data_IF_371140265241
#
_entry.id   IF_371140265241
#
_cell.length_a   1.000
_cell.length_b   1.000
_cell.length_c   1.000
_cell.angle_alpha   90.00
_cell.angle_beta   90.00
_cell.angle_gamma   90.00
#
_symmetry.space_group_name_H-M   'P 1'
#
loop_
_entity.id
_entity.type
_entity.pdbx_description
1 polymer ?
#
# COMPACT_ATOMS: atom_id res chain seq x y z
N UNK A 1 -11.99 -17.62 -21.56
CA UNK A 1 -11.52 -16.35 -21.79
C UNK A 1 -10.15 -16.22 -21.11
N UNK A 2 -9.07 -15.86 -21.69
CA UNK A 2 -7.85 -15.91 -20.75
C UNK A 2 -7.63 -15.34 -19.44
N UNK A 3 -7.25 -15.92 -18.59
CA UNK A 3 -7.33 -14.91 -16.94
C UNK A 3 -5.61 -13.83 -17.56
N UNK A 4 -6.27 -12.54 -17.24
CA UNK A 4 -5.52 -10.99 -17.47
C UNK A 4 -4.20 -11.38 -16.87
N UNK A 5 -3.28 -11.30 -17.47
CA UNK A 5 -1.99 -11.61 -17.11
C UNK A 5 -2.02 -10.57 -15.63
N UNK A 6 -0.83 -11.47 -14.58
CA UNK A 6 -0.60 -10.63 -13.19
C UNK A 6 0.61 -9.67 -13.24
N UNK A 7 0.17 -8.65 -12.95
CA UNK A 7 0.63 -6.73 -13.06
C UNK A 7 2.00 -7.06 -11.83
N UNK A 8 2.53 -6.66 -11.59
CA UNK A 8 3.44 -6.42 -10.52
C UNK A 8 3.62 -5.07 -10.31
N UNK A 9 3.95 -4.91 -8.69
CA UNK A 9 3.87 -3.24 -8.40
C UNK A 9 5.36 -3.39 -7.60
N UNK A 10 5.60 -2.13 -7.42
CA UNK A 10 7.05 -1.87 -6.33
C UNK A 10 6.23 -0.91 -5.34
N UNK A 11 5.73 -1.06 -3.99
CA UNK A 11 5.41 -0.13 -2.71
C UNK A 11 6.71 -0.23 -1.91
N UNK A 12 6.51 1.63 -1.23
CA UNK A 12 8.02 1.36 -0.79
C UNK A 12 7.22 1.23 0.76
N UNK A 13 7.91 1.40 1.49
CA UNK A 13 7.78 1.73 3.20
C UNK A 13 9.36 1.36 3.87
N UNK A 14 9.66 2.31 4.67
CA UNK A 14 10.53 2.49 5.37
C UNK A 14 10.47 1.85 7.14
N UNK A 15 11.57 0.82 6.75
CA UNK A 15 11.52 -0.07 7.78
C UNK A 15 11.42 0.03 9.03
N UNK A 16 11.71 1.22 9.97
CA UNK A 16 11.70 1.70 10.93
C UNK A 16 10.06 1.76 11.43
N UNK A 17 9.36 2.14 9.93
CA UNK A 17 7.66 2.31 10.38
C UNK A 17 7.00 0.75 9.86
N UNK A 18 7.06 0.14 8.75
CA UNK A 18 6.69 -1.21 8.59
C UNK A 18 7.85 -1.81 7.66
N UNK A 19 8.73 -3.43 8.11
CA UNK A 19 9.06 -3.26 7.68
C UNK A 19 8.45 -5.10 7.20
N UNK A 20 9.29 -5.61 5.98
CA UNK A 20 8.91 -6.97 5.49
C UNK A 20 8.52 -8.15 6.53
N UNK A 21 9.49 -7.74 7.65
CA UNK A 21 9.18 -8.85 8.53
C UNK A 21 8.10 -8.70 9.31
N UNK A 22 7.50 -7.10 9.64
CA UNK A 22 6.62 -6.77 9.96
C UNK A 22 5.25 -7.46 9.44
N UNK A 23 5.65 -7.64 7.92
CA UNK A 23 4.78 -8.11 7.40
C UNK A 23 4.42 -9.92 7.21
N UNK A 24 5.63 -10.07 7.31
CA UNK A 24 6.03 -11.26 7.87
C UNK A 24 5.03 -11.85 8.65
N UNK A 25 5.07 -11.25 10.11
CA UNK A 25 4.57 -11.75 11.12
C UNK A 25 2.93 -11.42 11.31
N UNK A 26 2.77 -10.66 10.35
CA UNK A 26 0.99 -10.22 11.04
C UNK A 26 0.16 -10.92 9.58
N UNK A 27 0.98 -11.08 8.74
CA UNK A 27 0.58 -11.80 7.91
C UNK A 27 -0.52 -11.12 6.38
N UNK A 28 -1.31 -10.26 6.73
CA UNK A 28 -2.07 -9.30 6.35
C UNK A 28 -2.14 -8.00 6.65
N UNK A 29 -1.75 -6.66 5.85
CA UNK A 29 -1.43 -5.41 6.61
C UNK A 29 -2.42 -4.41 5.60
N UNK A 30 -3.30 -3.84 5.74
CA UNK A 30 -3.87 -2.71 5.13
C UNK A 30 -2.38 -1.56 5.04
N UNK A 31 -2.06 -1.37 3.22
CA UNK A 31 -1.57 -0.40 2.41
C UNK A 31 -2.09 0.90 2.61
N UNK A 32 -1.94 2.09 3.92
CA UNK A 32 -2.62 3.48 4.39
C UNK A 32 -1.48 4.12 4.11
N UNK A 33 -1.93 5.57 4.43
CA UNK A 33 -0.87 6.62 4.20
C UNK A 33 -0.39 6.88 3.20
N UNK A 34 -0.74 6.65 1.35
CA UNK A 34 -0.87 7.17 -0.12
C UNK A 34 -1.32 8.35 0.16
N UNK A 35 -1.12 9.67 -0.10
CA UNK A 35 -1.07 10.51 -0.09
C UNK A 35 -1.08 11.32 -1.95
N UNK A 36 0.14 10.60 -2.79
CA UNK A 36 0.05 10.97 -3.83
C UNK A 36 -0.80 10.50 -4.82
N UNK A 37 -1.78 11.56 -5.43
CA UNK A 37 -2.84 11.25 -6.68
C UNK A 37 -2.10 10.27 -7.26
N UNK A 38 -1.16 10.05 -7.99
CA UNK A 38 -0.74 9.05 -8.84
C UNK A 38 -0.58 7.94 -8.70
N UNK A 39 -0.02 7.66 -7.88
CA UNK A 39 0.24 6.32 -6.89
C UNK A 39 -0.81 5.63 -6.00
N UNK A 40 -1.98 6.43 -5.52
CA UNK A 40 -3.86 6.04 -5.41
C UNK A 40 -4.46 6.03 -6.61
N UNK A 41 -4.01 6.35 -7.51
CA UNK A 41 -4.72 6.13 -8.73
C UNK A 41 -4.44 4.53 -9.48
N UNK A 42 -2.91 4.36 -9.27
CA UNK A 42 -2.84 3.24 -9.83
C UNK A 42 -3.20 1.97 -8.60
N UNK A 43 -3.54 2.32 -7.17
CA UNK A 43 -3.76 1.23 -6.50
C UNK A 43 -5.39 1.00 -6.88
N UNK A 44 -6.08 1.91 -7.20
CA UNK A 44 -7.91 2.24 -6.72
C UNK A 44 -8.01 1.60 -8.51
N UNK A 45 -7.13 2.03 -9.50
CA UNK A 45 -7.70 1.48 -10.98
C UNK A 45 -7.41 0.14 -11.60
N UNK A 46 -6.10 0.40 -11.14
CA UNK A 46 -5.39 -0.94 -11.51
C UNK A 46 -5.03 -1.95 -10.87
N UNK A 47 -4.56 -1.62 -9.64
CA UNK A 47 -4.10 -3.29 -8.45
C UNK A 47 -5.42 -4.20 -8.42
N UNK A 48 -4.80 -5.28 -8.47
CA UNK A 48 -6.04 -6.47 -8.41
C UNK A 48 -5.28 -7.51 -7.67
N UNK A 49 -6.48 -8.17 -6.96
CA UNK A 49 -6.16 -9.22 -6.13
C UNK A 49 -5.00 -10.41 -6.47
N UNK A 50 -4.42 -10.68 -5.95
CA UNK A 50 -3.08 -11.54 -6.08
C UNK A 50 -2.26 -10.64 -7.27
N UNK A 51 -2.19 -9.80 -7.98
CA UNK A 51 -0.84 -8.77 -8.34
C UNK A 51 0.31 -8.98 -7.21
N UNK A 52 1.16 -9.04 -8.28
CA UNK A 52 2.41 -9.21 -7.46
C UNK A 52 3.10 -7.83 -6.50
N UNK A 53 3.70 -8.05 -5.81
CA UNK A 53 4.69 -6.63 -4.98
C UNK A 53 6.02 -6.97 -4.95
N UNK A 54 7.07 -6.47 -4.92
CA UNK A 54 8.03 -6.20 -4.49
C UNK A 54 7.75 -4.87 -3.38
N UNK A 55 8.43 -5.66 -2.30
CA UNK A 55 8.58 -4.62 -1.04
C UNK A 55 9.90 -4.02 -0.93
N UNK A 56 10.18 -3.06 -1.01
CA UNK A 56 11.05 -1.87 -1.33
C UNK A 56 11.21 -0.94 -0.05
N UNK A 57 11.99 -1.41 1.11
CA UNK A 57 13.00 -0.47 1.89
C UNK A 57 13.09 0.50 1.36
N UNK A 58 12.59 1.78 1.77
CA UNK A 58 13.16 3.46 1.50
C UNK A 58 13.68 3.80 2.40
N UNK A 59 13.97 5.14 2.27
CA UNK A 59 15.14 6.18 3.51
C UNK A 59 15.51 4.97 5.12
N UNK A 60 16.02 3.57 4.44
CA UNK A 60 16.57 2.77 4.94
C UNK A 60 17.87 2.93 4.84
N UNK A 61 19.02 2.70 5.75
CA UNK A 61 20.80 2.00 5.52
C UNK A 61 20.83 1.44 4.60
N UNK A 62 20.33 0.11 4.24
CA UNK A 62 19.89 -0.34 2.70
C UNK A 62 19.07 -0.29 2.22
N UNK A 63 18.82 0.57 1.59
CA UNK A 63 17.38 0.49 0.44
C UNK A 63 17.63 -0.38 -0.58
N UNK A 64 16.24 -0.92 -0.68
CA UNK A 64 16.21 -1.96 -1.56
C UNK A 64 14.79 -2.80 -1.79
N UNK A 65 15.02 -3.92 -2.33
CA UNK A 65 13.44 -5.10 -2.14
C UNK A 65 14.21 -6.02 -1.44
N UNK A 66 13.19 -5.55 -0.29
CA UNK A 66 13.76 -7.48 0.55
C UNK A 66 12.62 -8.06 0.85
N UNK A 67 11.75 -8.28 -0.30
CA UNK A 67 10.53 -9.12 -0.01
C UNK A 67 9.77 -9.31 -1.07
N UNK A 68 8.67 -10.33 -1.21
CA UNK A 68 7.55 -10.22 -2.16
C UNK A 68 6.51 -10.32 -1.31
N UNK A 69 5.37 -9.65 -1.93
CA UNK A 69 4.15 -9.95 -1.45
C UNK A 69 3.17 -10.15 -2.34
N UNK A 70 1.84 -9.83 -2.29
CA UNK A 70 0.47 -9.92 -2.86
C UNK A 70 -0.67 -9.38 -2.87
N UNK A 71 -0.88 -8.47 -3.84
CA UNK A 71 -2.46 -7.55 -2.99
C UNK A 71 -3.84 -8.54 -2.57
N UNK A 72 -3.62 -8.20 -1.64
CA UNK A 72 -4.65 -9.02 -0.81
C UNK A 72 -6.05 -8.89 -0.86
N UNK A 73 -6.28 -7.15 -1.46
CA UNK A 73 -7.97 -7.21 -1.22
C UNK A 73 -7.90 -5.99 -2.23
N UNK A 74 -9.35 -5.89 -2.59
CA UNK A 74 -9.83 -4.43 -3.48
C UNK A 74 -9.21 -3.44 -3.12
N UNK A 75 -8.85 -2.38 -3.23
CA UNK A 75 -8.98 -0.97 -2.97
C UNK A 75 -10.23 0.00 -2.16
N UNK A 76 -9.91 0.31 -1.13
CA UNK A 76 -11.21 0.66 -0.49
C UNK A 76 -10.07 1.84 0.34
N UNK A 77 -11.53 2.91 1.03
CA UNK A 77 -11.05 4.35 1.30
C UNK A 77 -9.66 3.63 2.47
N UNK A 78 -8.73 4.97 2.63
CA UNK A 78 -7.75 4.75 3.75
C UNK A 78 -8.51 5.64 4.70
N UNK A 79 -8.81 4.65 6.25
CA UNK A 79 -9.73 4.73 7.42
C UNK A 79 -8.66 5.96 7.48
N UNK A 80 -7.44 5.75 7.75
CA UNK A 80 -5.99 6.78 8.44
C UNK A 80 -6.45 8.21 7.71
N UNK A 81 -7.51 8.66 7.04
CA UNK A 81 -7.00 10.49 6.41
C UNK A 81 -8.64 11.02 7.53
N UNK A 82 -9.10 9.68 8.47
CA UNK A 82 -10.15 11.02 8.36
C UNK A 82 -10.05 10.52 10.34
N UNK A 83 -9.11 10.02 10.63
CA UNK A 83 -8.50 9.79 11.73
C UNK A 83 -7.57 11.66 12.39
N UNK A 84 -7.93 12.46 13.58
CA UNK A 84 -7.61 13.69 13.53
C UNK A 84 -5.99 13.31 14.18
N UNK A 85 -5.90 11.73 14.62
CA UNK A 85 -4.18 11.53 15.55
C UNK A 85 -3.54 10.68 14.32
N UNK A 86 -3.88 10.73 13.05
CA UNK A 86 -3.50 10.04 12.35
C UNK A 86 -2.12 11.20 11.83
N UNK A 87 -0.76 10.57 11.33
CA UNK A 87 -0.41 11.23 10.66
C UNK A 87 -0.75 11.47 9.08
N UNK A 88 -1.04 11.03 8.53
CA UNK A 88 -1.66 10.68 7.38
C UNK A 88 -3.46 11.24 7.26
N UNK A 89 -3.88 11.81 8.47
CA UNK A 89 -5.05 12.77 8.11
C UNK A 89 -5.30 14.09 7.46
N UNK A 90 -6.27 13.81 6.61
CA UNK A 90 -6.05 14.75 5.69
C UNK A 90 -8.00 15.55 5.60
N UNK A 91 -8.21 16.80 6.69
CA UNK A 91 -8.80 17.74 6.66
C UNK A 91 -9.58 18.16 5.55
N UNK A 92 -9.40 17.66 4.51
CA UNK A 92 -10.52 18.01 2.86
C UNK A 92 -11.04 16.88 2.53
N UNK A 93 -10.51 15.42 3.23
CA UNK A 93 -11.36 14.40 2.94
C UNK A 93 -12.70 13.93 3.60
N UNK A 94 -13.76 13.94 2.89
CA UNK A 94 -14.69 13.35 3.38
C UNK A 94 -15.40 11.84 3.23
N UNK A 95 -16.07 11.15 3.86
CA UNK A 95 -16.82 9.94 4.49
C UNK A 95 -17.31 9.93 2.97
N UNK A 96 -17.66 10.53 2.39
CA UNK A 96 -18.93 10.09 1.28
C UNK A 96 -18.01 10.15 -0.55
N UNK A 97 -17.07 11.32 -0.12
CA UNK A 97 -16.01 11.58 -1.49
C UNK A 97 -14.86 11.33 -0.99
N UNK A 98 -13.90 10.10 -0.43
CA UNK A 98 -12.82 9.71 0.08
C UNK A 98 -11.42 9.81 -0.72
#
# INVERSE_FOLDING_TARGET
MPKPARQYWLMKSEPDEFSIDDLARVGTEPWSGVRNYQARNFMWRQMRIGDGVFFYHSNAEVPGIHGLATVASAPYPDPTQFEPESDYFDAKSKRDDP
#
